data_IF_114971767202
#
_entry.id   IF_114971767202
#
_cell.length_a   1.000
_cell.length_b   1.000
_cell.length_c   1.000
_cell.angle_alpha   90.00
_cell.angle_beta   90.00
_cell.angle_gamma   90.00
#
_symmetry.space_group_name_H-M   'P 1'
#
loop_
_entity.id
_entity.type
_entity.pdbx_description
1 polymer ?
#
# COMPACT_ATOMS: atom_id res chain seq x y z
N UNK A 1 21.47 -20.04 5.54
CA UNK A 1 20.88 -19.25 4.09
C UNK A 1 21.74 -18.90 3.34
N UNK A 2 21.44 -19.14 2.16
CA UNK A 2 21.77 -18.62 0.77
C UNK A 2 21.16 -17.24 0.10
N UNK A 3 21.83 -16.63 1.04
CA UNK A 3 21.69 -14.87 0.44
C UNK A 3 22.22 -14.91 -0.90
N UNK A 4 21.73 -15.07 -2.06
CA UNK A 4 21.02 -15.20 -3.59
C UNK A 4 21.08 -13.41 -3.25
N UNK A 5 22.70 -12.78 -3.73
CA UNK A 5 22.42 -11.28 -3.92
C UNK A 5 22.11 -11.23 -5.42
N UNK A 6 20.69 -10.48 -5.46
CA UNK A 6 20.47 -10.17 -7.00
C UNK A 6 21.24 -9.27 -7.51
N UNK A 7 21.80 -9.25 -8.51
CA UNK A 7 22.66 -8.15 -8.94
C UNK A 7 21.83 -6.94 -9.60
N UNK A 8 22.44 -6.09 -9.70
CA UNK A 8 21.56 -4.88 -10.37
C UNK A 8 20.95 -4.80 -11.87
N UNK A 9 21.96 -5.73 -13.08
CA UNK A 9 20.96 -5.88 -14.19
C UNK A 9 19.68 -6.48 -14.06
N UNK A 10 19.56 -7.65 -13.36
CA UNK A 10 18.75 -8.52 -13.10
C UNK A 10 17.49 -7.85 -12.69
N UNK A 11 17.70 -7.14 -11.25
CA UNK A 11 16.64 -6.01 -10.91
C UNK A 11 16.16 -5.31 -12.30
N UNK A 12 17.05 -4.48 -13.00
CA UNK A 12 16.79 -3.74 -13.69
C UNK A 12 15.76 -4.23 -14.79
N UNK A 13 15.88 -5.38 -15.53
CA UNK A 13 15.48 -6.50 -16.09
C UNK A 13 14.12 -7.09 -15.29
N UNK A 14 13.74 -7.35 -14.38
CA UNK A 14 12.63 -7.71 -13.83
C UNK A 14 11.60 -6.42 -13.68
N UNK A 15 11.99 -4.90 -13.55
CA UNK A 15 11.25 -4.03 -13.10
C UNK A 15 10.87 -3.05 -14.56
N UNK A 16 11.87 -3.22 -15.48
CA UNK A 16 11.71 -2.58 -16.50
C UNK A 16 10.13 -2.37 -16.74
N UNK A 17 9.35 -3.43 -17.13
CA UNK A 17 7.65 -2.96 -17.37
C UNK A 17 6.76 -3.43 -16.01
N UNK A 18 7.04 -2.85 -14.74
CA UNK A 18 6.64 -3.28 -13.26
C UNK A 18 5.94 -1.70 -13.42
N UNK A 19 4.01 -2.41 -13.87
CA UNK A 19 3.57 -0.98 -12.95
C UNK A 19 3.22 -1.27 -11.19
N UNK A 20 3.86 -0.72 -10.37
CA UNK A 20 3.17 -0.55 -9.31
C UNK A 20 1.67 -0.57 -8.95
N UNK A 21 1.05 -1.28 -7.92
CA UNK A 21 -0.38 -1.91 -7.65
C UNK A 21 -0.87 -0.50 -7.24
N UNK A 22 -1.68 0.24 -7.61
CA UNK A 22 -2.51 1.55 -7.50
C UNK A 22 -3.30 1.30 -5.99
N UNK A 23 -3.99 -0.33 -5.77
CA UNK A 23 -5.05 -0.03 -4.90
C UNK A 23 -4.69 -1.43 -4.08
N UNK A 24 -4.20 -1.17 -2.26
CA UNK A 24 -3.87 -2.06 -1.63
C UNK A 24 -4.67 -2.87 -0.77
N UNK A 25 -4.26 -4.32 -0.78
CA UNK A 25 -5.07 -4.52 0.83
C UNK A 25 -4.30 -4.06 2.18
N UNK A 26 -4.99 -4.12 2.98
CA UNK A 26 -5.19 -3.97 4.31
C UNK A 26 -2.57 -4.35 4.64
N UNK A 27 -3.29 -5.55 4.03
CA UNK A 27 -1.52 -6.04 4.59
C UNK A 27 -0.20 -5.10 3.60
N UNK A 28 -0.78 -4.84 2.46
CA UNK A 28 -0.09 -3.79 1.71
C UNK A 28 -0.25 -3.00 1.70
N UNK A 29 -1.24 -2.27 2.50
CA UNK A 29 -1.02 -0.79 2.98
C UNK A 29 -0.15 -0.35 3.74
N UNK A 30 -0.31 -1.63 5.46
CA UNK A 30 0.92 -1.43 6.47
C UNK A 30 2.60 -1.96 6.22
N UNK A 31 2.07 -2.37 4.85
CA UNK A 31 3.99 -2.27 4.68
C UNK A 31 4.01 -0.63 3.86
N UNK A 32 3.20 -0.46 2.95
CA UNK A 32 3.46 0.26 2.30
C UNK A 32 3.78 2.24 2.88
N UNK A 33 2.91 2.15 4.50
CA UNK A 33 3.08 2.92 5.33
C UNK A 33 3.69 3.11 6.64
N UNK A 34 4.64 1.41 6.75
CA UNK A 34 5.22 1.37 7.77
C UNK A 34 3.91 1.26 9.11
N UNK A 35 2.92 1.18 9.22
CA UNK A 35 1.72 1.26 10.14
C UNK A 35 1.20 -0.18 10.69
N UNK A 36 0.81 -0.09 12.32
CA UNK A 36 -0.01 -1.43 12.15
C UNK A 36 -1.56 -1.10 11.12
N UNK A 37 -2.10 -2.13 11.44
CA UNK A 37 -3.35 -2.84 10.67
C UNK A 37 -4.38 -2.14 11.45
N UNK A 38 -4.12 -1.91 12.89
CA UNK A 38 -4.68 -0.45 13.81
C UNK A 38 -5.06 0.44 13.42
N UNK A 39 -3.95 1.10 13.20
CA UNK A 39 -3.70 2.36 12.43
C UNK A 39 -4.32 2.51 11.38
N UNK A 40 -3.95 1.66 10.11
CA UNK A 40 -5.26 1.85 9.29
C UNK A 40 -6.99 1.92 9.63
N UNK A 41 -7.30 1.21 10.50
CA UNK A 41 -8.20 1.11 10.73
C UNK A 41 -9.04 2.06 11.30
N UNK A 42 -8.20 3.07 12.13
CA UNK A 42 -8.32 3.95 13.00
C UNK A 42 -8.14 5.27 12.37
N UNK A 43 -7.22 5.43 10.79
CA UNK A 43 -7.51 6.06 9.96
C UNK A 43 -8.75 5.94 8.93
N UNK A 44 -9.01 5.09 8.41
CA UNK A 44 -10.74 4.70 8.16
C UNK A 44 -11.37 5.30 8.82
N UNK A 45 -11.98 5.22 10.68
CA UNK A 45 -13.22 5.90 11.35
C UNK A 45 -13.09 7.46 11.34
N UNK A 46 -11.33 7.99 10.71
CA UNK A 46 -11.46 9.48 10.50
C UNK A 46 -10.89 9.98 8.95
N UNK A 47 -12.02 9.23 8.45
CA UNK A 47 -12.52 9.42 6.84
C UNK A 47 -11.41 9.03 5.63
N UNK A 48 -10.21 8.67 5.69
CA UNK A 48 -9.31 7.65 4.96
C UNK A 48 -10.33 7.06 3.95
N UNK A 49 -10.61 7.55 2.67
CA UNK A 49 -11.10 6.69 1.71
C UNK A 49 -10.86 5.12 1.57
N UNK A 50 -11.81 4.45 1.25
CA UNK A 50 -11.51 2.76 0.79
C UNK A 50 -12.25 2.41 -0.61
N UNK A 51 -12.10 1.79 -1.31
CA UNK A 51 -12.41 1.19 -2.54
C UNK A 51 -13.33 0.12 -1.79
N UNK A 52 -14.60 -0.47 -2.21
CA UNK A 52 -15.25 -1.36 -1.92
C UNK A 52 -15.43 -1.76 -3.58
N UNK A 53 -15.19 -3.15 -4.06
CA UNK A 53 -15.57 -2.81 -5.67
C UNK A 53 -16.47 -4.25 -5.89
N UNK A 54 -17.38 -4.65 -4.93
CA UNK A 54 -18.52 -5.69 -4.96
C UNK A 54 -19.32 -5.78 -3.42
N UNK A 55 -20.41 -6.42 -3.49
CA UNK A 55 -20.67 -6.15 -2.15
C UNK A 55 -20.28 -6.69 -0.99
N UNK A 56 -19.78 -7.84 -0.96
CA UNK A 56 -18.87 -8.75 -0.35
C UNK A 56 -17.82 -8.69 -0.39
N UNK A 57 -16.97 -7.68 -1.29
CA UNK A 57 -15.38 -8.04 -1.41
C UNK A 57 -14.88 -7.22 0.23
N UNK A 58 -13.56 -7.60 0.24
CA UNK A 58 -12.75 -6.58 1.13
C UNK A 58 -11.77 -5.58 0.32
N UNK A 59 -12.38 -4.11 1.43
CA UNK A 59 -11.98 -2.94 1.12
C UNK A 59 -10.68 -3.25 0.12
N UNK A 60 -10.12 -1.78 -0.39
CA UNK A 60 -8.93 -1.78 -1.19
C UNK A 60 -8.70 -0.38 -0.74
N UNK A 61 -7.07 0.23 -0.38
CA UNK A 61 -7.12 1.37 -0.12
C UNK A 61 -6.24 1.97 -1.53
N UNK A 62 -6.28 3.22 -2.01
CA UNK A 62 -5.60 3.86 -3.15
C UNK A 62 -4.32 4.36 -2.24
N UNK A 63 -3.27 4.23 -3.17
CA UNK A 63 -1.88 4.53 -2.61
C UNK A 63 -2.01 6.46 -2.39
N UNK A 64 -2.90 7.08 -3.76
CA UNK A 64 -2.97 8.36 -3.42
C UNK A 64 -4.07 9.29 -2.31
N UNK A 65 -5.17 8.47 -1.78
CA UNK A 65 -5.87 8.84 -0.51
C UNK A 65 -5.10 8.50 0.58
N UNK A 66 -4.45 7.49 0.49
CA UNK A 66 -3.57 7.47 1.97
C UNK A 66 -2.58 8.59 1.87
N UNK A 67 -1.78 8.99 0.79
CA UNK A 67 -0.95 10.26 0.74
C UNK A 67 -1.65 11.42 0.59
N UNK A 68 -2.40 11.79 0.29
CA UNK A 68 -3.55 13.01 0.63
C UNK A 68 -3.76 12.59 2.16
N UNK A 69 -4.02 11.70 3.01
CA UNK A 69 -5.02 11.58 4.43
C UNK A 69 -3.51 11.98 5.11
N UNK A 70 -2.64 11.53 5.05
CA UNK A 70 -0.92 11.50 5.48
C UNK A 70 -0.69 13.17 5.69
N UNK A 71 -0.75 13.32 4.62
CA UNK A 71 -0.11 14.91 4.31
C UNK A 71 -1.47 15.88 4.74
N UNK A 72 -2.57 15.32 5.18
CA UNK A 72 -3.08 16.31 5.72
C UNK A 72 -3.03 16.47 7.29
N UNK A 73 -2.78 15.35 7.59
CA UNK A 73 -2.29 14.98 9.28
C UNK A 73 -1.37 14.84 10.12
N UNK A 74 -0.45 15.06 9.02
CA UNK A 74 1.17 14.72 9.19
C UNK A 74 1.69 16.69 9.89
N UNK A 75 1.86 16.63 11.24
CA UNK A 75 2.38 18.01 12.44
C UNK A 75 3.91 18.53 11.54
#
# INVERSE_FOLDING_TARGET
MNDKFINKNDLDSLLVGYVPKRYLTQKEAVHYTGTSAGTINEWVKKGLKVIIFGENSRPKYDIKDIDEFIAKYKV
#
